data_IF_267927560120
#
_entry.id   IF_267927560120
#
_cell.length_a   1.000
_cell.length_b   1.000
_cell.length_c   1.000
_cell.angle_alpha   90.00
_cell.angle_beta   90.00
_cell.angle_gamma   90.00
#
_symmetry.space_group_name_H-M   'P 1'
#
loop_
_entity.id
_entity.type
_entity.pdbx_description
1 polymer ?
#
# COMPACT_ATOMS: atom_id res chain seq x y z
N UNK A 1 -16.15 -3.03 9.61
CA UNK A 1 -15.68 -2.32 10.25
C UNK A 1 -14.84 -1.14 9.98
N UNK A 2 -15.56 0.28 9.80
CA UNK A 2 -14.47 1.31 9.63
C UNK A 2 -13.51 1.53 10.97
N UNK A 3 -12.25 2.05 10.83
CA UNK A 3 -11.29 2.29 11.75
C UNK A 3 -11.10 3.49 11.46
N UNK A 4 -11.30 4.46 12.81
CA UNK A 4 -10.79 6.15 12.72
C UNK A 4 -9.91 6.11 13.65
N UNK A 5 -9.85 7.61 13.76
CA UNK A 5 -8.99 7.81 14.81
C UNK A 5 -9.31 7.65 16.59
N UNK A 6 -11.04 7.68 16.38
CA UNK A 6 -11.82 7.71 17.91
C UNK A 6 -11.88 6.06 18.06
N UNK A 7 -11.76 5.32 17.31
CA UNK A 7 -11.83 3.69 18.17
C UNK A 7 -10.79 2.90 17.61
N UNK A 8 -9.58 3.62 16.96
CA UNK A 8 -8.72 3.28 16.90
C UNK A 8 -7.95 2.17 17.76
N UNK A 9 -7.92 3.15 19.03
CA UNK A 9 -7.31 2.63 20.38
C UNK A 9 -7.75 1.20 20.83
N UNK A 10 -9.17 1.17 21.14
CA UNK A 10 -9.66 0.10 21.05
C UNK A 10 -9.84 -0.95 20.08
N UNK A 11 -9.79 -0.67 18.97
CA UNK A 11 -10.01 -1.85 17.25
C UNK A 11 -8.02 -2.08 17.23
N UNK A 12 -7.39 -1.64 17.37
CA UNK A 12 -6.15 -2.05 16.72
C UNK A 12 -5.80 -3.73 17.92
N UNK A 13 -5.71 -3.41 18.90
CA UNK A 13 -5.50 -4.70 19.51
C UNK A 13 -5.72 -5.88 19.07
N UNK A 14 -7.22 -5.86 19.06
CA UNK A 14 -7.56 -6.69 18.27
C UNK A 14 -7.13 -7.20 16.69
N UNK A 15 -6.92 -6.13 15.88
CA UNK A 15 -6.14 -6.10 14.81
C UNK A 15 -4.85 -6.85 14.72
N UNK A 16 -4.11 -6.21 15.81
CA UNK A 16 -2.81 -7.32 15.74
C UNK A 16 -3.19 -8.42 16.36
N UNK A 17 -3.74 -8.94 17.36
CA UNK A 17 -4.21 -10.24 17.46
C UNK A 17 -4.50 -11.14 16.42
N UNK A 18 -5.23 -10.34 15.23
CA UNK A 18 -5.74 -11.36 14.70
C UNK A 18 -4.60 -11.91 13.19
N UNK A 19 -3.87 -11.00 13.00
CA UNK A 19 -3.00 -10.72 12.19
C UNK A 19 -2.02 -11.73 12.76
N UNK A 20 -1.89 -11.64 13.71
CA UNK A 20 -0.45 -12.79 14.21
C UNK A 20 -0.98 -14.39 14.66
N UNK A 21 -2.52 -14.31 14.48
CA UNK A 21 -2.97 -15.69 14.53
C UNK A 21 -3.63 -15.81 12.86
N UNK A 22 -3.83 -15.18 11.85
CA UNK A 22 -4.54 -15.60 11.00
C UNK A 22 -3.93 -16.52 9.79
N UNK A 23 -4.57 -17.47 9.02
CA UNK A 23 -3.63 -17.89 7.74
C UNK A 23 -3.00 -16.85 7.27
N UNK A 24 -3.68 -16.17 6.32
CA UNK A 24 -3.50 -15.01 5.63
C UNK A 24 -4.24 -13.85 5.82
N UNK A 25 -4.09 -12.36 5.22
CA UNK A 25 -4.24 -11.66 5.26
C UNK A 25 -4.73 -10.58 3.38
N UNK A 26 -5.77 -10.66 3.44
CA UNK A 26 -6.05 -9.33 1.67
C UNK A 26 -5.84 -8.45 2.35
N UNK A 27 -5.64 -7.12 1.47
CA UNK A 27 -5.76 -5.48 1.51
C UNK A 27 -5.57 -5.12 -0.26
N UNK A 28 -6.01 -3.76 -0.17
CA UNK A 28 -6.54 -3.23 -1.05
C UNK A 28 -6.84 -1.73 -1.26
N UNK A 29 -6.50 -0.92 -1.66
CA UNK A 29 -6.21 1.02 -1.56
C UNK A 29 -6.86 1.30 -2.75
N UNK A 30 -7.13 2.73 -2.17
CA UNK A 30 -8.38 3.83 -3.05
C UNK A 30 -7.21 4.56 -2.53
N UNK A 31 -6.89 5.71 -4.09
CA UNK A 31 -5.64 6.45 -3.88
C UNK A 31 -6.62 7.92 -5.00
N UNK A 32 -5.95 8.70 -4.78
CA UNK A 32 -6.36 10.14 -4.97
C UNK A 32 -6.12 9.87 -6.35
N UNK A 33 -5.37 9.72 -7.31
CA UNK A 33 -4.64 9.33 -8.68
C UNK A 33 -3.89 8.29 -8.46
N UNK A 34 -3.83 7.71 -9.98
CA UNK A 34 -2.64 6.53 -9.99
C UNK A 34 -2.28 6.33 -11.11
N UNK A 35 -1.80 7.63 -12.58
CA UNK A 35 -1.49 7.81 -13.98
C UNK A 35 -0.87 9.05 -13.74
N UNK A 36 0.64 9.82 -13.99
CA UNK A 36 0.67 11.20 -14.50
C UNK A 36 0.95 11.51 -15.75
N UNK A 37 0.90 10.63 -16.67
CA UNK A 37 1.07 10.76 -17.97
C UNK A 37 0.05 11.82 -18.67
N UNK A 38 -0.86 12.15 -17.61
CA UNK A 38 -2.08 13.12 -18.51
C UNK A 38 -1.56 14.46 -18.58
N UNK A 39 -1.12 14.49 -17.46
CA UNK A 39 -0.21 16.47 -17.52
C UNK A 39 0.60 16.57 -18.39
N UNK A 40 1.16 15.82 -19.21
CA UNK A 40 2.63 16.11 -20.25
C UNK A 40 1.27 16.26 -21.43
N UNK A 41 0.12 16.07 -21.72
CA UNK A 41 -0.27 15.98 -22.89
C UNK A 41 -0.69 17.67 -23.55
N UNK A 42 -0.61 18.81 -22.34
CA UNK A 42 -0.92 19.99 -22.40
C UNK A 42 0.16 21.34 -21.71
N UNK A 43 1.26 21.03 -21.86
CA UNK A 43 2.48 21.32 -21.73
C UNK A 43 3.56 21.07 -20.80
N UNK A 44 3.91 20.14 -20.89
CA UNK A 44 5.32 19.49 -20.57
C UNK A 44 6.62 20.34 -21.04
N UNK A 45 6.83 21.04 -20.80
CA UNK A 45 8.18 22.14 -21.41
C UNK A 45 9.35 20.51 -21.80
N UNK A 46 10.74 21.09 -22.90
CA UNK A 46 11.48 19.88 -22.92
C UNK A 46 12.14 19.09 -22.17
N UNK A 47 12.08 19.44 -20.82
CA UNK A 47 12.76 18.72 -19.54
C UNK A 47 12.14 18.06 -18.70
N UNK A 48 10.47 17.20 -19.13
CA UNK A 48 9.99 16.68 -18.64
C UNK A 48 10.46 15.24 -18.48
N UNK A 49 10.27 14.38 -17.30
CA UNK A 49 10.87 12.71 -17.66
C UNK A 49 9.74 12.15 -18.83
N UNK A 50 8.87 12.19 -19.08
CA UNK A 50 8.09 11.91 -20.01
C UNK A 50 9.13 12.18 -21.55
N UNK A 51 9.54 13.44 -21.58
CA UNK A 51 10.14 13.29 -23.21
C UNK A 51 11.50 13.00 -23.04
N UNK A 52 12.08 12.65 -21.48
CA UNK A 52 13.61 11.96 -21.50
C UNK A 52 13.46 10.55 -21.88
N UNK A 53 12.04 10.04 -21.14
CA UNK A 53 12.27 8.49 -21.38
C UNK A 53 11.41 8.01 -22.66
N UNK A 54 11.19 8.97 -23.55
CA UNK A 54 10.83 8.10 -25.22
C UNK A 54 9.40 7.26 -24.75
N UNK A 55 8.54 8.63 -24.51
CA UNK A 55 6.90 7.97 -24.12
C UNK A 55 7.00 7.07 -26.22
N UNK A 56 6.94 5.79 -25.46
CA UNK A 56 5.84 4.66 -26.14
C UNK A 56 4.44 5.00 -26.75
N UNK A 57 4.19 5.72 -27.20
CA UNK A 57 2.69 6.18 -27.12
C UNK A 57 1.97 4.99 -26.20
N UNK A 58 0.99 5.72 -25.66
CA UNK A 58 0.22 5.07 -24.18
C UNK A 58 -0.76 3.83 -24.90
N UNK A 59 -1.15 3.43 -25.69
CA UNK A 59 -1.34 2.62 -26.55
C UNK A 59 -0.70 1.26 -27.16
N UNK A 60 1.02 0.97 -26.50
CA UNK A 60 1.01 0.33 -26.85
C UNK A 60 2.24 -0.29 -25.58
N UNK A 61 1.22 -0.59 -24.41
CA UNK A 61 1.68 -1.08 -22.72
C UNK A 61 2.11 -2.70 -23.02
N UNK A 62 1.36 -3.14 -24.23
CA UNK A 62 1.91 -4.89 -24.20
C UNK A 62 3.06 -5.12 -24.16
N UNK A 63 4.30 -4.60 -24.48
CA UNK A 63 5.46 -5.37 -24.71
C UNK A 63 6.39 -4.28 -23.60
N UNK A 64 6.10 -3.33 -22.90
CA UNK A 64 6.50 -2.45 -22.18
C UNK A 64 6.96 -3.53 -21.05
N UNK A 65 8.26 -3.68 -20.55
CA UNK A 65 8.89 -4.52 -19.89
C UNK A 65 8.68 -4.07 -18.19
N UNK A 66 8.20 -4.91 -17.40
CA UNK A 66 8.05 -3.76 -15.96
C UNK A 66 9.26 -2.85 -15.09
N UNK A 67 10.08 -3.56 -15.62
CA UNK A 67 11.81 -2.71 -15.57
C UNK A 67 11.38 -0.94 -16.57
N UNK A 68 11.05 -0.80 -17.74
CA UNK A 68 10.57 0.58 -18.51
C UNK A 68 9.13 1.14 -17.85
N UNK A 69 8.55 0.64 -17.42
CA UNK A 69 6.94 0.79 -17.09
C UNK A 69 7.37 1.30 -15.53
N UNK A 70 8.28 0.68 -15.03
CA UNK A 70 8.48 1.27 -13.46
C UNK A 70 8.94 2.57 -12.81
N UNK A 71 9.38 3.47 -13.60
CA UNK A 71 9.50 4.84 -13.25
C UNK A 71 8.25 5.45 -13.65
N UNK A 72 7.97 5.52 -14.16
CA UNK A 72 6.19 6.01 -14.28
C UNK A 72 5.47 5.47 -13.02
N UNK A 73 5.55 4.01 -12.92
CA UNK A 73 4.53 3.59 -11.30
C UNK A 73 5.10 4.44 -10.73
N UNK A 74 6.23 4.48 -10.15
CA UNK A 74 7.38 5.49 -8.74
C UNK A 74 7.06 7.12 -8.72
N UNK A 75 7.31 7.25 -10.21
CA UNK A 75 6.29 8.95 -10.13
C UNK A 75 4.85 8.78 -10.18
N UNK A 76 4.45 8.07 -10.26
CA UNK A 76 2.57 8.11 -10.09
C UNK A 76 2.57 8.23 -8.47
N UNK A 77 3.39 7.01 -7.65
CA UNK A 77 3.14 6.78 -6.44
C UNK A 77 3.99 8.08 -5.54
N UNK A 78 4.68 9.34 -5.87
CA UNK A 78 5.09 10.24 -6.00
C UNK A 78 4.50 11.78 -5.69
N UNK A 79 3.54 11.49 -6.51
CA UNK A 79 3.08 12.22 -7.39
C UNK A 79 1.58 12.65 -6.16
N UNK A 80 0.84 11.37 -6.41
CA UNK A 80 -0.36 10.77 -5.71
C UNK A 80 -0.36 10.28 -4.10
N UNK A 81 -1.41 9.78 -3.18
CA UNK A 81 -1.73 10.25 -2.31
C UNK A 81 -2.49 8.37 -1.98
N UNK A 82 -2.07 7.63 -0.90
CA UNK A 82 -2.92 6.67 -0.41
C UNK A 82 -3.93 7.52 0.24
N UNK A 83 -5.54 6.93 -0.08
CA UNK A 83 -6.95 8.14 0.57
C UNK A 83 -7.70 6.78 1.40
N UNK A 84 -7.24 5.50 1.10
CA UNK A 84 -8.03 4.00 2.19
C UNK A 84 -7.36 3.06 2.19
N UNK A 85 -7.28 2.32 2.79
CA UNK A 85 -6.51 0.81 2.84
C UNK A 85 -7.91 -0.11 3.07
N UNK A 86 -7.93 -0.75 2.66
CA UNK A 86 -8.65 -2.11 3.35
C UNK A 86 -8.02 -3.28 3.49
N UNK A 87 -8.32 -4.06 4.61
CA UNK A 87 -7.72 -4.90 5.14
C UNK A 87 -8.67 -6.08 5.53
N UNK A 88 -8.84 -7.28 5.01
CA UNK A 88 -9.70 -8.52 5.16
C UNK A 88 -8.62 -9.57 5.96
N UNK A 89 -9.02 -9.89 7.51
CA UNK A 89 -8.22 -11.08 7.93
C UNK A 89 -9.40 -12.21 7.80
N UNK A 90 -8.17 -13.42 7.02
CA UNK A 90 -9.11 -14.79 7.06
C UNK A 90 -8.20 -15.78 8.20
N UNK A 91 -9.03 -16.87 8.63
CA UNK A 91 -9.21 -17.33 9.72
C UNK A 91 -9.56 -19.36 8.82
N UNK A 92 -9.26 -19.85 8.76
CA UNK A 92 -9.26 -21.23 8.30
C UNK A 92 -9.47 -22.14 9.67
N UNK A 93 -11.00 -22.60 9.80
CA UNK A 93 -11.12 -23.52 10.96
C UNK A 93 -10.94 -24.93 9.86
N UNK A 94 -9.66 -25.51 10.46
CA UNK A 94 -9.19 -26.78 10.53
C UNK A 94 -10.20 -28.51 10.45
N UNK A 95 -11.38 -27.96 10.98
CA UNK A 95 -12.29 -29.04 11.32
C UNK A 95 -13.57 -28.79 10.58
N UNK A 96 -13.14 -27.62 10.25
CA UNK A 96 -14.81 -27.44 8.77
C UNK A 96 -14.23 -26.55 7.60
N UNK A 97 -15.51 -26.84 6.71
CA UNK A 97 -15.11 -26.11 5.48
C UNK A 97 -15.53 -24.81 5.40
N UNK A 98 -15.53 -24.22 6.81
CA UNK A 98 -15.91 -22.23 7.24
C UNK A 98 -14.96 -21.49 7.35
N UNK A 99 -14.23 -20.66 6.39
CA UNK A 99 -13.38 -19.54 6.63
C UNK A 99 -14.38 -18.32 7.57
N UNK A 100 -13.25 -18.08 8.02
CA UNK A 100 -13.98 -16.47 9.28
C UNK A 100 -12.99 -16.10 8.72
N UNK A 101 -13.69 -14.40 8.47
CA UNK A 101 -12.94 -13.25 7.49
C UNK A 101 -13.43 -11.86 8.42
N UNK A 102 -12.57 -11.27 8.90
CA UNK A 102 -12.62 -9.96 9.53
C UNK A 102 -11.88 -8.75 8.68
N UNK A 103 -13.13 -8.23 8.20
CA UNK A 103 -12.56 -7.08 7.45
C UNK A 103 -13.28 -5.32 8.23
N UNK A 104 -11.82 -4.72 7.50
CA UNK A 104 -11.52 -3.59 8.11
C UNK A 104 -11.33 -2.20 7.05
N UNK A 105 -11.20 -1.10 7.13
CA UNK A 105 -11.32 -0.10 6.72
C UNK A 105 -10.67 1.26 6.85
N UNK A 106 -10.26 1.73 6.85
CA UNK A 106 -9.86 3.33 6.93
C UNK A 106 -9.25 3.82 6.17
N UNK A 107 -9.66 5.67 6.19
CA UNK A 107 -9.04 6.45 5.43
C UNK A 107 -7.95 6.81 5.55
N UNK A 108 -7.13 7.66 5.18
CA UNK A 108 -5.74 7.39 5.11
C UNK A 108 -5.74 8.97 4.90
N UNK A 109 -4.61 9.90 5.56
CA UNK A 109 -4.19 11.29 5.40
C UNK A 109 -3.11 11.44 5.86
N UNK A 110 -1.60 12.17 5.05
CA UNK A 110 -0.44 12.51 5.36
C UNK A 110 -0.57 13.12 6.70
N UNK A 111 0.33 12.96 7.32
CA UNK A 111 0.62 13.30 8.40
C UNK A 111 1.11 14.88 8.81
N UNK A 112 0.06 15.76 9.02
CA UNK A 112 0.79 17.07 9.63
C UNK A 112 1.45 17.48 10.89
N UNK A 113 1.73 16.34 11.04
CA UNK A 113 2.38 16.29 12.63
C UNK A 113 3.94 16.41 12.38
N UNK A 114 4.39 16.25 11.05
CA UNK A 114 6.16 16.01 10.81
C UNK A 114 6.34 17.30 9.73
N UNK A 115 5.34 18.28 9.16
CA UNK A 115 5.90 19.12 8.19
C UNK A 115 4.47 19.10 7.58
N UNK A 116 4.00 20.38 6.82
CA UNK A 116 3.39 20.44 5.78
C UNK A 116 3.50 19.86 4.65
N UNK A 117 2.56 19.29 3.97
CA UNK A 117 2.72 18.54 2.79
C UNK A 117 1.24 18.19 1.89
N UNK A 118 1.68 18.70 0.40
CA UNK A 118 0.88 18.95 -0.77
C UNK A 118 0.07 17.65 -0.83
N UNK A 119 -0.95 17.84 -1.00
CA UNK A 119 -2.13 16.28 -1.77
C UNK A 119 -2.43 16.37 -3.05
N UNK A 120 -2.45 15.83 -3.67
CA UNK A 120 -2.62 16.19 -5.48
C UNK A 120 -4.08 15.38 -5.72
N UNK A 121 -5.00 15.98 -6.55
CA UNK A 121 -5.75 15.03 -6.77
C UNK A 121 -6.13 14.82 -8.01
N UNK A 122 -6.41 13.88 -8.76
CA UNK A 122 -6.75 13.57 -9.88
C UNK A 122 -8.35 13.71 -10.29
N UNK A 123 -8.91 14.57 -10.92
CA UNK A 123 -10.24 15.05 -11.32
C UNK A 123 -11.10 14.08 -11.89
N UNK A 124 -10.29 12.63 -12.70
CA UNK A 124 -11.37 11.85 -13.52
C UNK A 124 -11.22 10.73 -12.01
N UNK A 125 -10.17 10.43 -10.98
CA UNK A 125 -10.22 9.33 -10.39
C UNK A 125 -11.45 9.54 -8.83
N UNK A 126 -11.04 11.19 -8.73
CA UNK A 126 -11.93 11.79 -7.53
C UNK A 126 -13.95 12.10 -8.65
N UNK A 127 -13.47 12.52 -9.55
CA UNK A 127 -14.80 12.75 -10.17
C UNK A 127 -15.94 11.83 -10.51
N UNK A 128 -15.47 10.65 -11.15
CA UNK A 128 -15.64 9.64 -11.94
C UNK A 128 -15.78 7.97 -11.25
N UNK A 129 -14.60 7.94 -10.93
CA UNK A 129 -14.48 6.35 -10.10
C UNK A 129 -15.26 6.85 -8.37
N UNK A 130 -14.47 7.70 -7.33
CA UNK A 130 -14.43 7.33 -5.94
C UNK A 130 -15.44 8.73 -5.62
N UNK A 131 -15.49 9.11 -6.67
CA UNK A 131 -17.21 10.30 -6.31
C UNK A 131 -18.69 9.77 -6.12
N UNK A 132 -18.98 8.24 -7.00
CA UNK A 132 -20.07 8.10 -6.58
C UNK A 132 -20.10 7.61 -5.09
N UNK A 133 -21.92 7.17 -5.11
CA UNK A 133 -22.37 7.32 -3.59
C UNK A 133 -22.13 5.84 -3.40
N UNK A 134 -21.28 5.80 -2.16
CA UNK A 134 -21.16 4.69 -1.11
C UNK A 134 -19.49 3.99 -1.67
N UNK A 135 -18.69 4.88 -2.38
CA UNK A 135 -17.39 4.49 -2.63
C UNK A 135 -16.57 4.96 -1.82
N UNK A 136 -16.49 6.63 -1.58
CA UNK A 136 -15.86 7.43 -0.94
C UNK A 136 -16.92 8.49 0.09
N UNK A 137 -15.98 8.27 1.31
CA UNK A 137 -16.63 10.06 1.87
C UNK A 137 -15.36 10.67 2.55
N UNK A 138 -15.87 11.51 1.41
CA UNK A 138 -14.30 12.62 1.62
C UNK A 138 -14.27 13.71 2.98
N UNK A 139 -15.45 13.83 3.40
CA UNK A 139 -15.64 14.43 4.26
C UNK A 139 -14.99 13.56 5.78
N UNK A 140 -15.22 12.39 5.91
CA UNK A 140 -15.00 11.49 7.16
C UNK A 140 -13.27 11.10 6.40
N UNK A 141 -12.47 11.37 5.03
CA UNK A 141 -11.50 11.40 4.66
C UNK A 141 -10.78 12.47 4.86
N UNK A 142 -10.92 13.78 4.93
CA UNK A 142 -10.52 14.82 5.90
C UNK A 142 -10.37 14.85 7.15
N UNK A 143 -11.89 14.20 7.90
CA UNK A 143 -11.85 15.02 9.33
C UNK A 143 -11.60 13.71 9.85
N UNK A 144 -11.69 12.42 9.76
CA UNK A 144 -11.79 11.03 10.55
C UNK A 144 -10.51 9.75 9.66
N UNK A 145 -9.37 10.59 8.92
CA UNK A 145 -8.27 9.83 8.81
C UNK A 145 -7.74 9.26 9.74
N UNK A 146 -7.03 7.74 10.04
CA UNK A 146 -5.45 7.68 10.67
C UNK A 146 -4.63 8.55 9.76
N UNK A 147 -3.61 9.26 10.51
CA UNK A 147 -2.68 9.44 10.19
C UNK A 147 -1.24 8.94 9.61
N UNK A 148 -0.86 8.79 8.88
CA UNK A 148 0.71 8.09 7.80
C UNK A 148 1.53 9.39 7.89
N UNK A 149 2.89 8.68 8.16
CA UNK A 149 4.05 9.05 7.62
C UNK A 149 5.28 8.55 7.34
N UNK A 150 6.34 8.59 6.21
CA UNK A 150 7.43 7.90 6.41
C UNK A 150 8.30 7.46 7.60
N UNK A 151 8.28 5.95 7.58
CA UNK A 151 9.23 5.59 9.09
C UNK A 151 10.43 6.35 9.40
N UNK A 152 11.43 6.62 8.45
CA UNK A 152 12.43 7.11 9.04
C UNK A 152 12.30 8.66 9.61
N UNK A 153 10.90 8.94 8.79
CA UNK A 153 10.50 10.42 9.59
C UNK A 153 10.10 10.18 11.07
N UNK A 154 9.10 9.38 11.20
CA UNK A 154 8.44 8.87 12.63
C UNK A 154 9.88 8.24 13.53
N UNK A 155 10.46 7.74 12.48
CA UNK A 155 11.99 7.28 13.78
C UNK A 155 12.39 8.37 14.44
N UNK A 156 13.11 9.04 13.15
CA UNK A 156 13.79 10.28 13.64
C UNK A 156 13.40 11.46 14.51
N UNK A 157 11.76 11.54 14.86
CA UNK A 157 10.81 12.58 15.39
C UNK A 157 10.47 11.76 16.63
N UNK A 158 10.75 10.64 17.26
CA UNK A 158 10.66 9.46 18.11
C UNK A 158 11.06 10.45 19.71
N UNK A 159 10.62 10.24 20.49
CA UNK A 159 11.22 10.92 21.66
C UNK A 159 12.57 9.96 21.92
N UNK A 160 13.91 11.20 21.83
CA UNK A 160 15.19 10.37 22.45
C UNK A 160 14.85 9.53 23.77
N UNK A 161 15.45 7.85 22.96
CA UNK A 161 15.31 6.73 23.36
C UNK A 161 15.95 7.15 25.07
N UNK A 162 15.19 6.11 25.91
CA UNK A 162 15.33 6.26 27.47
C UNK A 162 16.98 6.80 27.83
N UNK A 163 17.67 7.99 27.99
CA UNK A 163 18.32 8.01 27.75
C UNK A 163 18.81 7.87 30.05
N UNK A 164 19.75 7.16 30.44
CA UNK A 164 20.17 6.65 31.22
C UNK A 164 21.05 8.01 31.87
N UNK A 165 20.62 8.28 33.31
CA UNK A 165 21.56 9.51 33.94
C UNK A 165 22.65 8.57 33.66
N UNK A 166 23.78 7.74 34.11
CA UNK A 166 24.83 7.96 34.02
C UNK A 166 25.38 8.53 32.59
N UNK A 167 24.68 8.11 31.11
CA UNK A 167 25.05 8.23 29.95
C UNK A 167 25.04 10.01 29.82
N UNK A 168 23.97 10.41 30.37
CA UNK A 168 24.20 12.22 30.50
C UNK A 168 25.13 12.40 31.25
N UNK A 169 25.41 12.11 32.70
CA UNK A 169 26.64 12.10 33.14
C UNK A 169 27.85 12.28 32.28
N UNK A 170 28.14 11.40 31.73
CA UNK A 170 29.58 10.79 31.49
C UNK A 170 29.75 12.29 30.15
N UNK A 171 28.63 12.53 29.32
CA UNK A 171 29.18 13.55 28.27
C UNK A 171 29.30 15.10 29.08
N UNK A 172 28.95 15.04 30.05
CA UNK A 172 28.88 16.90 30.99
C UNK A 172 30.57 17.50 31.04
N UNK A 173 30.62 18.47 31.27
CA UNK A 173 31.76 19.09 31.46
C UNK A 173 32.46 18.54 32.60
N UNK A 174 33.69 18.18 33.22
CA UNK A 174 34.03 18.10 34.21
C UNK A 174 33.54 18.37 35.61
N UNK A 175 33.71 20.07 35.31
CA UNK A 175 33.05 20.98 36.93
C UNK A 175 31.76 20.97 36.74
N UNK A 176 30.80 20.74 35.82
CA UNK A 176 29.12 20.63 36.06
C UNK A 176 28.72 19.80 36.84
N UNK A 177 29.12 18.15 36.36
CA UNK A 177 28.81 17.16 36.26
C UNK A 177 27.71 17.20 37.90
N UNK A 178 28.44 17.92 39.17
CA UNK A 178 27.95 17.85 40.39
C UNK A 178 26.46 18.76 40.25
N UNK A 179 26.15 20.12 39.53
CA UNK A 179 25.42 20.51 39.15
C UNK A 179 23.94 20.16 38.41
N UNK A 180 24.83 19.04 37.25
CA UNK A 180 24.20 18.41 36.58
C UNK A 180 23.25 17.12 37.27
N UNK A 181 23.70 16.59 38.01
CA UNK A 181 23.19 14.94 38.47
C UNK A 181 22.09 15.84 39.61
N UNK A 182 22.36 16.50 40.06
CA UNK A 182 20.97 17.39 41.09
C UNK A 182 19.95 17.78 40.61
N UNK A 183 20.09 18.63 38.78
CA UNK A 183 19.29 18.94 38.22
C UNK A 183 18.40 17.68 37.74
N UNK A 184 19.02 16.53 37.06
CA UNK A 184 18.65 15.37 36.86
C UNK A 184 17.56 14.82 37.97
N UNK A 185 17.98 14.78 39.09
CA UNK A 185 18.07 14.44 40.45
C UNK A 185 15.81 15.25 41.13
N UNK A 186 16.20 16.61 40.73
CA UNK A 186 14.66 17.24 40.74
C UNK A 186 14.07 16.93 39.43
N UNK A 187 14.54 17.01 38.89
CA UNK A 187 13.62 17.11 37.01
C UNK A 187 12.81 15.41 37.75
N UNK A 188 13.26 14.54 38.06
CA UNK A 188 12.78 12.67 38.35
C UNK A 188 11.93 13.41 39.28
N UNK A 189 11.90 14.00 40.49
CA UNK A 189 11.41 13.93 41.44
C UNK A 189 10.56 14.79 41.21
N UNK A 190 10.74 15.68 40.77
CA UNK A 190 9.13 16.60 40.08
C UNK A 190 8.49 15.68 39.06
N UNK A 191 8.84 15.06 37.94
CA UNK A 191 7.86 14.33 37.09
C UNK A 191 6.91 12.99 38.22
N UNK A 192 7.60 12.28 39.38
CA UNK A 192 7.43 11.34 40.41
C UNK A 192 6.04 12.08 41.33
N UNK A 193 6.54 13.35 41.45
CA UNK A 193 5.49 14.29 42.66
C UNK A 193 3.76 14.51 41.59
N UNK A 194 4.50 15.25 40.94
CA UNK A 194 3.75 15.41 39.91
C UNK A 194 2.48 14.68 38.39
N UNK A 195 2.78 13.08 39.46
CA UNK A 195 2.67 12.01 37.89
C UNK A 195 0.98 12.35 37.96
N UNK A 196 0.30 12.66 38.12
CA UNK A 196 -1.29 12.49 38.54
C UNK A 196 -1.62 13.93 38.48
N UNK A 197 -1.51 14.62 38.58
CA UNK A 197 -1.75 16.41 38.53
C UNK A 197 -1.26 16.97 37.34
N UNK A 198 -2.09 17.17 36.22
CA UNK A 198 -1.55 17.67 34.78
C UNK A 198 -1.88 19.34 34.57
N UNK A 199 -1.83 20.17 35.98
CA UNK A 199 -1.93 21.25 36.46
C UNK A 199 -0.71 21.63 37.69
N UNK A 200 -0.08 20.91 37.45
CA UNK A 200 1.16 21.41 38.58
C UNK A 200 2.19 22.42 37.67
N UNK A 201 1.94 23.65 37.99
CA UNK A 201 2.95 24.45 38.52
C UNK A 201 3.52 24.70 39.71
N UNK A 202 4.53 24.30 39.79
CA UNK A 202 5.61 24.73 41.01
C UNK A 202 6.63 25.69 40.42
N UNK A 203 6.50 26.43 40.52
CA UNK A 203 8.08 27.71 40.34
C UNK A 203 9.42 26.76 41.31
N UNK A 204 10.07 26.03 40.56
CA UNK A 204 11.16 25.58 41.52
C UNK A 204 12.48 26.47 41.26
N UNK A 205 12.67 27.60 41.76
CA UNK A 205 13.39 28.46 41.40
C UNK A 205 14.86 28.28 41.69
N UNK A 206 15.29 26.96 41.49
CA UNK A 206 16.49 26.59 42.31
C UNK A 206 17.15 25.55 41.47
N UNK A 207 16.80 24.97 40.33
CA UNK A 207 17.97 24.78 39.24
C UNK A 207 18.90 24.93 39.44
N UNK A 208 20.52 24.57 39.55
CA UNK A 208 21.65 25.00 39.61
C UNK A 208 21.71 25.54 38.24
N UNK A 209 22.72 26.69 38.08
CA UNK A 209 22.83 27.01 36.23
C UNK A 209 24.19 26.23 36.12
N UNK A 210 24.03 25.98 34.97
CA UNK A 210 24.36 24.90 33.84
C UNK A 210 24.65 25.97 32.64
N UNK A 211 25.51 25.80 32.00
CA UNK A 211 26.77 26.15 30.82
C UNK A 211 25.87 25.64 29.45
N UNK A 212 25.25 26.05 28.55
CA UNK A 212 25.27 25.56 27.41
C UNK A 212 25.20 23.89 27.27
N UNK A 213 26.21 23.67 27.41
CA UNK A 213 26.75 21.99 27.01
C UNK A 213 26.14 21.20 27.73
N UNK A 214 25.87 21.59 29.40
CA UNK A 214 25.42 20.96 30.48
C UNK A 214 24.07 21.09 30.22
N UNK A 215 23.76 21.87 30.49
CA UNK A 215 22.01 22.49 29.93
C UNK A 215 21.40 21.72 28.64
N UNK A 216 22.00 21.26 27.88
CA UNK A 216 21.19 20.94 26.68
C UNK A 216 21.29 19.77 27.36
N UNK A 217 21.98 19.22 27.75
CA UNK A 217 22.16 17.68 28.45
C UNK A 217 20.69 17.06 29.40
N UNK A 218 20.68 18.48 30.26
CA UNK A 218 19.42 18.36 31.12
C UNK A 218 18.07 18.65 30.19
N UNK A 219 18.36 19.63 29.01
CA UNK A 219 16.96 19.59 28.32
C UNK A 219 16.76 17.95 27.92
N UNK A 220 17.36 17.30 26.98
CA UNK A 220 17.45 16.10 27.10
C UNK A 220 16.78 14.81 27.77
N UNK A 221 17.17 15.18 29.26
CA UNK A 221 16.43 14.51 30.26
C UNK A 221 14.89 15.20 30.59
N UNK A 222 14.98 16.41 30.26
CA UNK A 222 13.31 17.01 30.70
C UNK A 222 12.56 16.56 29.60
N UNK A 223 12.95 16.54 28.50
CA UNK A 223 12.06 15.89 27.47
C UNK A 223 11.73 14.43 27.31
N UNK A 224 12.85 13.54 27.86
CA UNK A 224 11.98 12.17 27.90
C UNK A 224 11.55 11.71 29.05
N UNK A 225 11.56 12.93 30.15
CA UNK A 225 10.35 12.83 31.15
C UNK A 225 8.87 13.82 30.47
N UNK A 226 8.76 13.97 29.86
CA UNK A 226 7.32 14.93 29.44
C UNK A 226 7.51 16.21 29.74
N UNK A 227 8.57 17.09 30.33
CA UNK A 227 8.51 18.41 30.85
C UNK A 227 9.45 19.20 30.09
N UNK A 228 9.15 20.74 30.37
CA UNK A 228 9.69 21.85 29.52
C UNK A 228 10.28 22.50 30.88
N UNK A 229 11.46 23.32 30.83
CA UNK A 229 12.76 24.00 31.71
C UNK A 229 12.20 25.23 31.06
N UNK A 230 12.03 26.22 31.63
CA UNK A 230 11.99 27.69 30.84
C UNK A 230 12.42 28.86 32.12
N UNK A 231 13.53 29.24 32.19
CA UNK A 231 13.81 30.20 33.12
C UNK A 231 14.24 30.02 34.75
N UNK A 232 14.85 28.68 34.50
CA UNK A 232 14.34 28.03 36.14
C UNK A 232 13.34 27.66 36.75
N UNK A 233 11.92 27.70 35.81
CA UNK A 233 10.74 27.18 36.36
C UNK A 233 10.74 25.17 35.41
N UNK A 234 10.28 24.37 36.08
CA UNK A 234 9.91 23.50 35.57
C UNK A 234 8.37 23.57 35.83
N UNK A 235 8.07 23.03 34.18
CA UNK A 235 5.98 22.73 33.88
C UNK A 235 6.53 21.22 33.01
N UNK A 236 5.14 20.96 33.13
CA UNK A 236 4.64 20.14 31.57
C UNK A 236 4.45 20.40 30.57
N UNK A 237 5.37 19.49 29.76
CA UNK A 237 5.18 20.29 28.35
C UNK A 237 3.71 20.29 27.62
N UNK A 238 3.22 21.14 28.13
CA UNK A 238 1.72 21.78 27.21
C UNK A 238 1.73 21.94 26.02
N UNK A 239 2.79 21.53 25.28
CA UNK A 239 2.76 21.88 23.24
C UNK A 239 2.12 20.88 23.06
N UNK A 240 0.96 21.49 22.55
CA UNK A 240 0.01 21.37 21.55
C UNK A 240 -0.36 20.16 21.95
N UNK A 241 -1.43 19.97 22.72
CA UNK A 241 -2.00 18.16 23.46
C UNK A 241 -1.15 16.75 23.82
N UNK A 242 -1.34 16.66 24.94
CA UNK A 242 -0.66 15.12 25.12
C UNK A 242 -1.54 14.43 23.92
N UNK A 243 -1.46 14.31 23.34
CA UNK A 243 -2.05 13.41 21.98
C UNK A 243 -1.13 12.20 21.98
N UNK A 244 -1.44 11.17 22.69
CA UNK A 244 -0.88 9.98 22.41
C UNK A 244 0.31 9.50 21.23
N UNK A 245 1.62 9.44 21.34
CA UNK A 245 2.85 9.44 20.29
C UNK A 245 1.91 8.52 18.79
N UNK A 246 1.14 8.03 19.47
CA UNK A 246 0.09 6.63 18.15
C UNK A 246 -0.73 8.35 17.09
N UNK A 247 -1.03 9.01 17.91
CA UNK A 247 -2.18 9.76 17.18
C UNK A 247 -1.59 10.32 16.18
N UNK A 248 -0.44 10.82 16.10
CA UNK A 248 0.47 11.04 14.74
C UNK A 248 0.58 10.30 13.62
N UNK A 249 0.53 8.61 13.79
CA UNK A 249 0.87 8.14 12.56
C UNK A 249 0.02 6.44 13.21
N UNK A 250 -1.22 6.75 13.52
CA UNK A 250 -2.07 5.73 13.32
C UNK A 250 -1.87 4.24 12.27
N UNK A 251 -1.66 4.94 10.93
CA UNK A 251 -1.57 3.93 10.20
C UNK A 251 -0.56 3.40 9.97
N UNK A 252 0.86 4.22 10.53
CA UNK A 252 1.77 3.51 10.42
C UNK A 252 2.07 2.08 11.43
N UNK A 253 1.43 1.94 12.44
CA UNK A 253 1.04 1.15 13.53
C UNK A 253 0.65 0.14 12.83
N UNK A 254 -0.13 -0.04 11.92
CA UNK A 254 -1.01 -0.82 11.48
C UNK A 254 -0.33 -1.72 10.27
N UNK A 255 0.63 -0.27 9.73
CA UNK A 255 1.60 -1.04 8.46
C UNK A 255 2.22 -1.89 9.14
N UNK A 256 3.18 -1.91 10.17
CA UNK A 256 4.06 -2.56 10.97
C UNK A 256 3.52 -3.75 11.34
N UNK A 257 2.30 -3.72 12.17
CA UNK A 257 1.51 -4.62 12.96
C UNK A 257 1.31 -6.23 11.07
N UNK A 258 1.30 -5.24 9.64
CA UNK A 258 1.20 -5.82 9.02
C UNK A 258 2.14 -7.00 8.46
N UNK A 259 3.35 -6.08 7.91
CA UNK A 259 4.63 -6.40 7.96
C UNK A 259 5.38 -7.41 8.63
N UNK A 260 5.27 -7.00 10.05
CA UNK A 260 5.85 -7.73 11.30
C UNK A 260 4.90 -9.48 11.06
N UNK A 261 3.47 -9.05 10.86
CA UNK A 261 3.52 -10.51 11.28
C UNK A 261 3.22 -11.80 10.52
N UNK A 262 4.64 -11.25 9.11
CA UNK A 262 5.03 -12.05 7.78
C UNK A 262 4.06 -13.43 7.27
N UNK A 263 2.49 -13.08 7.60
CA UNK A 263 2.14 -13.85 6.85
C UNK A 263 1.55 -14.05 5.74
N UNK A 264 1.37 -14.70 4.84
CA UNK A 264 1.06 -14.07 3.23
C UNK A 264 -0.02 -13.46 3.20
N UNK A 265 0.37 -12.23 2.28
CA UNK A 265 -0.86 -11.44 1.43
C UNK A 265 -0.99 -11.43 -0.05
N UNK A 266 -2.31 -11.63 0.41
CA UNK A 266 -3.37 -11.43 -0.92
C UNK A 266 -3.69 -9.78 -1.15
N UNK A 267 -3.67 -9.90 -2.35
CA UNK A 267 -4.21 -8.41 -3.46
C UNK A 267 -4.15 -8.75 -4.78
N UNK A 268 -4.81 -7.90 -5.33
CA UNK A 268 -5.39 -8.30 -6.71
C UNK A 268 -4.90 -7.15 -7.77
N UNK A 269 -4.29 -7.30 -9.04
CA UNK A 269 -3.54 -6.35 -9.26
C UNK A 269 -2.33 -5.24 -8.72
N UNK A 270 -2.14 -5.85 -7.91
CA UNK A 270 -1.25 -5.32 -6.97
C UNK A 270 -0.07 -4.69 -6.58
N UNK A 271 0.29 -4.17 -8.02
CA UNK A 271 1.94 -3.73 -8.60
C UNK A 271 1.78 -2.19 -7.89
N UNK A 272 0.23 -1.53 -8.34
CA UNK A 272 0.28 -0.03 -7.67
C UNK A 272 0.49 0.20 -5.97
N UNK A 273 -0.89 -0.69 -5.55
CA UNK A 273 -0.72 -0.61 -4.26
C UNK A 273 0.46 -1.12 -3.31
N UNK A 274 1.19 -1.79 -4.03
CA UNK A 274 2.80 -1.70 -3.54
C UNK A 274 3.64 -0.96 -3.55
N UNK A 275 3.81 -0.63 -4.79
CA UNK A 275 4.56 1.01 -4.77
C UNK A 275 3.96 2.45 -4.34
N UNK A 276 2.48 2.76 -4.28
CA UNK A 276 2.59 3.85 -3.62
C UNK A 276 1.92 3.43 -1.64
N UNK A 277 2.07 1.60 -1.39
CA UNK A 277 2.39 1.86 0.25
C UNK A 277 3.69 2.04 0.12
N UNK A 278 4.95 1.78 -0.44
CA UNK A 278 5.83 1.82 -0.29
C UNK A 278 6.37 3.09 -0.04
N UNK A 279 6.15 4.05 -0.96
CA UNK A 279 6.32 5.27 -1.10
C UNK A 279 5.70 6.25 0.53
N UNK A 280 4.45 5.69 0.55
CA UNK A 280 3.80 6.48 1.99
C UNK A 280 4.19 5.99 2.66
N UNK A 281 5.35 4.63 3.40
CA UNK A 281 5.74 4.65 4.46
C UNK A 281 7.20 4.51 4.19
N UNK A 282 7.81 4.90 3.36
CA UNK A 282 9.27 5.08 3.45
C UNK A 282 9.73 6.14 2.62
N UNK A 283 10.50 7.03 2.80
CA UNK A 283 11.06 8.29 2.61
C UNK A 283 12.16 8.41 1.20
N UNK A 284 12.85 6.96 1.64
CA UNK A 284 13.85 6.40 0.52
C UNK A 284 12.74 6.06 -0.78
N UNK A 285 13.83 6.86 -1.64
CA UNK A 285 13.35 6.33 -3.38
C UNK A 285 13.94 4.60 -3.27
N UNK A 286 12.51 4.33 -4.08
CA UNK A 286 13.20 2.97 -4.96
C UNK A 286 14.08 3.44 -6.51
N UNK A 287 15.13 3.08 -6.36
CA UNK A 287 16.10 3.74 -7.16
C UNK A 287 16.29 3.13 -8.20
N UNK A 288 16.34 1.99 -8.30
CA UNK A 288 16.25 0.77 -9.46
C UNK A 288 14.93 0.02 -9.44
N UNK A 289 14.42 -0.27 -10.37
CA UNK A 289 13.36 -1.50 -10.72
C UNK A 289 13.97 -2.96 -9.65
N UNK A 290 15.25 -3.46 -9.69
CA UNK A 290 15.87 -4.57 -8.65
C UNK A 290 15.70 -4.09 -7.20
N UNK A 291 15.78 -2.62 -6.46
CA UNK A 291 15.72 -2.27 -5.56
C UNK A 291 13.82 -2.42 -4.84
N UNK A 292 13.33 -2.02 -6.01
CA UNK A 292 11.73 -2.29 -5.96
C UNK A 292 11.33 -3.83 -5.40
N UNK A 293 12.04 -4.76 -6.22
CA UNK A 293 11.98 -6.20 -6.04
C UNK A 293 12.71 -6.25 -4.48
N UNK A 294 13.50 -5.83 -4.08
CA UNK A 294 14.08 -6.29 -3.02
C UNK A 294 13.49 -5.70 -1.86
N UNK A 295 13.62 -4.57 -1.85
CA UNK A 295 12.29 -3.78 -0.79
C UNK A 295 11.10 -4.79 -0.48
N UNK A 296 10.32 -4.64 -1.78
CA UNK A 296 9.01 -5.50 -1.40
C UNK A 296 8.88 -7.09 -1.05
N UNK A 297 9.95 -7.72 -1.36
CA UNK A 297 10.08 -9.00 -0.86
C UNK A 297 10.40 -9.33 0.33
N UNK A 298 11.07 -8.21 0.83
CA UNK A 298 11.46 -7.60 2.57
C UNK A 298 10.51 -7.37 3.36
N UNK A 299 9.58 -6.63 2.71
CA UNK A 299 8.08 -6.31 3.21
C UNK A 299 7.16 -7.41 3.59
N UNK A 300 7.29 -7.87 2.23
CA UNK A 300 5.84 -9.11 2.08
C UNK A 300 6.67 -10.41 1.61
N UNK A 301 7.37 -11.58 2.48
CA UNK A 301 8.16 -12.16 1.78
C UNK A 301 6.79 -13.39 0.96
N UNK A 302 5.95 -13.37 1.40
CA UNK A 302 4.73 -14.41 1.53
C UNK A 302 4.00 -13.32 0.39
N UNK A 303 3.47 -13.24 -1.17
CA UNK A 303 2.23 -12.53 -1.55
C UNK A 303 1.94 -13.10 -3.12
N UNK A 304 0.91 -13.42 -2.79
CA UNK A 304 0.15 -13.78 -4.03
C UNK A 304 -1.22 -12.78 -4.38
N UNK A 305 -1.05 -12.56 -5.70
CA UNK A 305 -1.74 -11.79 -6.51
C UNK A 305 -3.02 -12.43 -7.16
N UNK A 306 -3.95 -12.13 -7.04
CA UNK A 306 -5.20 -12.89 -7.52
C UNK A 306 -5.44 -13.13 -8.77
N UNK A 307 -5.26 -11.90 -9.39
CA UNK A 307 -5.15 -11.68 -10.90
C UNK A 307 -4.75 -12.79 -11.81
N UNK A 308 -3.32 -12.72 -11.22
CA UNK A 308 -2.05 -13.49 -12.02
C UNK A 308 -2.83 -14.85 -11.31
N UNK A 309 -3.29 -15.68 -10.44
CA UNK A 309 -4.11 -16.52 -10.36
C UNK A 309 -4.85 -16.96 -10.98
N UNK A 310 -5.87 -16.19 -11.70
CA UNK A 310 -6.57 -16.29 -12.47
C UNK A 310 -6.60 -15.99 -13.92
N UNK A 311 -5.28 -15.66 -14.14
CA UNK A 311 -5.11 -15.80 -15.60
C UNK A 311 -4.10 -16.87 -15.95
N UNK A 312 -4.13 -17.74 -15.59
CA UNK A 312 -3.48 -19.49 -16.04
C UNK A 312 -3.76 -19.65 -16.81
N UNK A 313 -4.02 -20.61 -17.50
CA UNK A 313 -4.23 -21.41 -18.85
C UNK A 313 -5.52 -21.70 -18.50
N UNK A 314 -6.99 -21.99 -19.54
CA UNK A 314 -7.94 -22.55 -19.74
C UNK A 314 -8.04 -24.07 -19.34
N UNK A 315 -6.34 -24.68 -19.62
CA UNK A 315 -6.64 -26.03 -19.29
C UNK A 315 -7.17 -26.28 -17.34
N UNK A 316 -6.90 -25.79 -16.79
CA UNK A 316 -7.80 -25.45 -15.49
C UNK A 316 -9.22 -24.18 -16.13
N UNK A 317 -10.25 -24.78 -15.62
CA UNK A 317 -11.63 -24.17 -15.95
C UNK A 317 -11.61 -23.10 -15.23
N UNK A 318 -10.46 -22.00 -15.70
CA UNK A 318 -10.38 -20.50 -15.54
C UNK A 318 -10.68 -20.05 -16.78
N UNK A 319 -11.96 -20.00 -16.93
CA UNK A 319 -12.29 -19.35 -18.70
C UNK A 319 -12.10 -17.66 -18.26
N UNK A 320 -11.56 -17.59 -19.19
CA UNK A 320 -10.74 -16.25 -19.20
C UNK A 320 -11.40 -14.88 -18.99
N UNK A 321 -10.68 -14.49 -17.22
CA UNK A 321 -10.61 -13.80 -16.57
C UNK A 321 -10.07 -12.83 -16.82
N UNK A 322 -9.99 -11.84 -17.71
CA UNK A 322 -9.82 -10.60 -17.96
C UNK A 322 -10.63 -9.58 -17.75
N UNK A 323 -11.24 -10.02 -16.69
CA UNK A 323 -12.90 -9.31 -16.35
C UNK A 323 -12.18 -8.19 -14.67
N UNK A 324 -13.04 -7.50 -14.50
CA UNK A 324 -12.86 -6.54 -13.19
C UNK A 324 -12.88 -7.69 -11.90
N UNK A 325 -12.33 -7.09 -10.78
CA UNK A 325 -12.14 -8.22 -9.28
C UNK A 325 -13.48 -8.63 -9.54
N UNK A 326 -14.19 -7.89 -9.26
CA UNK A 326 -15.93 -7.80 -8.64
C UNK A 326 -16.64 -8.93 -9.55
N UNK A 327 -16.81 -8.53 -11.05
CA UNK A 327 -17.22 -9.48 -11.92
C UNK A 327 -16.76 -11.33 -11.86
N UNK A 328 -14.96 -11.20 -11.17
CA UNK A 328 -14.02 -12.55 -11.56
C UNK A 328 -14.74 -13.07 -10.03
N UNK A 329 -14.91 -12.28 -8.83
CA UNK A 329 -15.29 -12.80 -7.69
C UNK A 329 -16.66 -13.66 -8.29
N UNK A 330 -17.59 -12.79 -8.71
CA UNK A 330 -19.35 -13.34 -8.84
C UNK A 330 -19.10 -15.20 -9.35
N UNK A 331 -18.27 -14.66 -10.69
CA UNK A 331 -17.94 -15.67 -11.13
C UNK A 331 -17.44 -16.94 -10.55
N UNK A 332 -16.60 -17.41 -9.91
CA UNK A 332 -15.84 -17.80 -8.64
C UNK A 332 -16.97 -18.04 -7.45
N UNK A 333 -17.65 -17.39 -6.86
CA UNK A 333 -18.33 -17.51 -6.23
C UNK A 333 -19.99 -18.80 -6.25
N UNK A 334 -20.34 -18.41 -7.64
CA UNK A 334 -21.33 -19.12 -8.13
C UNK A 334 -20.96 -20.54 -8.27
N UNK A 335 -19.34 -21.20 -8.86
CA UNK A 335 -19.16 -22.10 -8.55
C UNK A 335 -18.59 -22.47 -7.09
N UNK A 336 -17.72 -22.30 -6.87
CA UNK A 336 -17.33 -22.73 -4.64
C UNK A 336 -18.17 -21.71 -3.87
N UNK A 337 -19.04 -21.57 -3.61
CA UNK A 337 -19.79 -20.67 -3.08
C UNK A 337 -20.15 -21.72 -2.12
N UNK A 338 -20.46 -22.91 -2.32
CA UNK A 338 -20.90 -24.13 -1.45
C UNK A 338 -20.31 -24.95 -1.01
N UNK A 339 -19.49 -24.80 -1.34
CA UNK A 339 -17.95 -25.57 -0.56
C UNK A 339 -17.12 -25.05 0.22
N UNK A 340 -16.67 -23.70 0.11
CA UNK A 340 -16.18 -23.00 0.70
C UNK A 340 -17.08 -21.93 1.30
N UNK A 341 -17.47 -21.73 2.59
CA UNK A 341 -18.37 -20.88 3.35
C UNK A 341 -17.68 -20.12 4.02
N UNK A 342 -18.01 -18.89 3.90
CA UNK A 342 -17.32 -17.82 4.32
C UNK A 342 -17.69 -16.56 4.93
N UNK A 343 -17.94 -16.74 6.51
CA UNK A 343 -18.27 -16.15 7.62
C UNK A 343 -17.71 -14.77 8.13
N UNK A 344 -18.26 -13.77 7.56
CA UNK A 344 -17.89 -12.79 8.01
C UNK A 344 -18.13 -12.31 9.58
N UNK A 345 -17.70 -10.99 9.98
CA UNK A 345 -18.01 -9.98 11.32
C UNK A 345 -19.35 -9.73 11.07
N UNK A 346 -20.07 -9.19 11.57
CA UNK A 346 -21.48 -8.51 11.64
C UNK A 346 -20.81 -6.96 11.36
N UNK A 347 -20.40 -6.66 11.40
CA UNK A 347 -19.90 -5.30 10.94
C UNK A 347 -19.17 -4.93 9.34
N UNK A 348 -19.68 -5.73 8.67
CA UNK A 348 -19.60 -5.56 7.52
C UNK A 348 -20.54 -5.82 6.40
N UNK A 349 -21.30 -4.94 5.65
CA UNK A 349 -22.25 -5.20 4.42
C UNK A 349 -21.98 -5.67 3.38
N UNK A 350 -22.32 -6.63 2.68
CA UNK A 350 -22.10 -6.85 1.26
C UNK A 350 -23.12 -6.53 0.41
N UNK A 351 -22.90 -5.50 -1.01
CA UNK A 351 -23.97 -5.58 -1.50
C UNK A 351 -23.31 -4.75 -3.12
N UNK A 352 -24.23 -4.86 -3.57
CA UNK A 352 -24.21 -4.14 -5.12
C UNK A 352 -24.04 -2.52 -4.52
N UNK A 353 -23.01 -1.87 -5.20
CA UNK A 353 -22.37 -0.84 -4.99
C UNK A 353 -21.26 -0.69 -3.88
N UNK A 354 -20.88 -1.60 -3.37
CA UNK A 354 -19.53 -1.81 -2.44
C UNK A 354 -18.43 -1.63 -3.16
N UNK A 355 -18.51 -1.92 -4.50
CA UNK A 355 -17.06 -1.64 -5.30
C UNK A 355 -16.67 -0.65 -4.93
N UNK A 356 -15.53 -0.52 -5.25
CA UNK A 356 -14.43 0.80 -4.73
C UNK A 356 -14.20 1.73 -3.34
N UNK A 357 -14.51 0.18 -2.50
CA UNK A 357 -14.29 0.68 -1.34
C UNK A 357 -13.45 -0.43 -0.77
N UNK A 358 -12.20 -0.15 -0.42
CA UNK A 358 -11.11 -0.62 -0.51
C UNK A 358 -11.30 -1.91 0.99
N UNK A 359 -11.96 -1.71 1.91
CA UNK A 359 -12.42 -2.85 3.11
C UNK A 359 -13.44 -4.26 2.00
N UNK A 360 -14.48 -3.62 1.07
CA UNK A 360 -14.72 -4.33 0.18
C UNK A 360 -14.28 -4.91 -0.55
N UNK A 361 -13.38 -4.49 -1.46
CA UNK A 361 -12.30 -5.23 -2.66
C UNK A 361 -11.55 -6.23 -1.91
N UNK A 362 -10.57 -5.73 -0.65
CA UNK A 362 -9.79 -6.62 -0.19
C UNK A 362 -10.38 -7.99 0.09
N UNK A 363 -11.78 -8.15 0.99
CA UNK A 363 -12.46 -9.09 1.50
C UNK A 363 -12.78 -10.15 0.16
N UNK A 364 -13.47 -9.48 -1.02
CA UNK A 364 -13.73 -10.23 -2.15
C UNK A 364 -12.05 -10.87 -2.58
N UNK A 365 -11.58 -10.30 -2.37
CA UNK A 365 -9.72 -10.43 -3.04
C UNK A 365 -9.56 -11.67 -2.25
N UNK A 366 -9.53 -11.46 -0.92
CA UNK A 366 -9.09 -12.75 -0.17
C UNK A 366 -10.30 -13.87 -0.43
N UNK A 367 -11.13 -13.56 -0.67
CA UNK A 367 -12.52 -14.83 -0.99
C UNK A 367 -12.46 -15.08 -2.04
N UNK A 368 -11.51 -14.56 -3.24
CA UNK A 368 -11.48 -15.02 -4.41
C UNK A 368 -9.50 -15.77 -4.39
N UNK A 369 -8.91 -15.39 -3.46
CA UNK A 369 -8.08 -16.26 -3.55
C UNK A 369 -8.36 -17.27 -2.77
N UNK A 370 -9.18 -17.57 -1.62
CA UNK A 370 -9.63 -19.04 -1.51
C UNK A 370 -10.24 -19.83 -2.70
N UNK A 371 -11.04 -19.30 -3.46
CA UNK A 371 -11.86 -20.37 -4.41
C UNK A 371 -10.96 -21.18 -5.66
N UNK A 372 -9.71 -20.17 -6.05
CA UNK A 372 -9.01 -20.09 -6.82
C UNK A 372 -7.96 -21.38 -6.66
N UNK A 373 -7.53 -20.91 -5.07
CA UNK A 373 -6.72 -21.87 -4.54
C UNK A 373 -7.34 -23.30 -4.21
N UNK A 374 -8.78 -23.64 -4.10
CA UNK A 374 -9.25 -24.46 -3.95
C UNK A 374 -9.22 -25.33 -5.73
N UNK A 375 -9.70 -24.53 -6.47
CA UNK A 375 -9.28 -24.71 -8.13
C UNK A 375 -8.45 -25.37 -8.36
N UNK A 376 -7.20 -24.88 -7.90
CA UNK A 376 -5.75 -25.09 -8.68
C UNK A 376 -5.77 -26.16 -7.92
N UNK A 377 -5.79 -26.75 -6.84
CA UNK A 377 -5.30 -27.74 -6.14
C UNK A 377 -6.12 -29.40 -6.26
N UNK A 378 -7.13 -29.20 -7.58
CA UNK A 378 -7.76 -30.17 -8.49
C UNK A 378 -6.65 -30.79 -9.60
N UNK A 379 -5.98 -29.94 -9.91
CA UNK A 379 -5.24 -30.15 -10.90
C UNK A 379 -3.83 -30.62 -10.15
N UNK A 380 -2.70 -31.92 -10.75
CA UNK A 380 -1.65 -32.21 -10.07
C UNK A 380 -0.60 -31.30 -10.75
N UNK A 381 0.32 -31.08 -9.59
CA UNK A 381 1.48 -30.12 -9.57
C UNK A 381 1.20 -28.69 -9.74
N UNK A 382 0.22 -28.49 -9.62
CA UNK A 382 -0.36 -26.74 -9.35
C UNK A 382 -0.61 -26.14 -7.99
N UNK A 383 -0.21 -26.03 -7.52
CA UNK A 383 -0.69 -24.80 -5.93
C UNK A 383 0.10 -23.56 -6.17
N UNK A 384 -0.93 -22.89 -5.36
CA UNK A 384 -0.21 -20.98 -5.38
C UNK A 384 1.34 -20.68 -4.93
N UNK A 385 1.76 -21.67 -4.23
CA UNK A 385 3.10 -20.86 -3.77
C UNK A 385 4.43 -21.15 -5.15
N UNK A 386 3.72 -21.91 -6.32
CA UNK A 386 4.54 -21.54 -7.32
C UNK A 386 4.33 -20.39 -8.12
N UNK A 387 3.49 -19.21 -7.20
CA UNK A 387 3.04 -17.95 -7.88
C UNK A 387 3.35 -17.35 -6.79
N UNK A 388 4.27 -17.28 -6.17
CA UNK A 388 4.81 -16.59 -5.13
C UNK A 388 5.16 -14.80 -5.19
N UNK A 389 4.76 -14.26 -5.15
CA UNK A 389 5.62 -12.87 -5.68
C UNK A 389 5.54 -12.88 -7.48
N UNK A 390 4.23 -13.07 -7.96
CA UNK A 390 4.50 -13.05 -9.08
C UNK A 390 3.03 -11.92 -9.43
N UNK A 391 3.45 -10.67 -10.02
CA UNK A 391 2.46 -9.40 -10.06
C UNK A 391 2.57 -8.92 -11.55
N UNK A 392 1.07 -9.21 -12.26
CA UNK A 392 0.88 -8.75 -13.04
C UNK A 392 0.97 -7.47 -13.84
N UNK A 393 1.44 -6.82 -14.74
CA UNK A 393 1.55 -6.09 -15.25
C UNK A 393 0.37 -5.43 -16.34
N UNK A 394 -0.27 -4.09 -15.70
CA UNK A 394 -1.71 -4.25 -16.08
C UNK A 394 -1.51 -3.73 -17.98
N UNK A 395 -2.05 -4.28 -19.11
CA UNK A 395 -1.68 -4.53 -20.42
C UNK A 395 -0.63 -4.75 -20.87
N UNK A 396 0.17 -5.41 -19.90
CA UNK A 396 1.59 -6.13 -20.62
C UNK A 396 1.13 -7.19 -20.61
N UNK A 397 2.16 -7.93 -20.99
CA UNK A 397 2.57 -9.77 -21.37
C UNK A 397 2.90 -9.91 -20.36
N UNK A 398 3.87 -9.11 -19.41
CA UNK A 398 5.15 -9.64 -18.31
C UNK A 398 4.24 -9.39 -17.36
N UNK A 399 4.75 -10.43 -16.16
CA UNK A 399 4.71 -10.00 -15.09
C UNK A 399 6.17 -10.26 -14.61
N UNK A 400 5.79 -9.45 -12.98
CA UNK A 400 7.11 -8.81 -12.32
C UNK A 400 7.18 -10.27 -11.43
N UNK A 401 8.59 -10.99 -11.02
CA UNK A 401 8.79 -11.40 -10.13
C UNK A 401 9.87 -11.24 -9.31
N UNK A 402 9.10 -11.16 -7.83
CA UNK A 402 9.49 -10.10 -6.75
C UNK A 402 11.10 -11.01 -6.28
N UNK A 403 11.07 -12.77 -6.59
CA UNK A 403 11.77 -13.86 -6.38
C UNK A 403 13.24 -14.00 -6.97
N UNK A 404 13.14 -13.46 -8.21
CA UNK A 404 14.17 -13.75 -9.12
C UNK A 404 14.21 -12.63 -9.99
N UNK A 405 15.81 -13.04 -10.75
CA UNK A 405 16.21 -11.86 -11.18
C UNK A 405 14.99 -11.42 -12.41
N UNK A 406 14.87 -12.86 -13.71
CA UNK A 406 13.69 -12.28 -14.81
C UNK A 406 12.19 -12.23 -14.39
N UNK A 407 11.79 -11.45 -15.61
CA UNK A 407 10.34 -11.56 -14.71
C UNK A 407 9.29 -12.66 -16.41
N UNK A 408 8.43 -13.24 -15.85
CA UNK A 408 7.81 -14.11 -15.91
C UNK A 408 6.71 -13.19 -17.73
N UNK A 409 7.25 -13.92 -18.61
CA UNK A 409 6.14 -14.41 -19.49
C UNK A 409 4.69 -14.92 -19.06
N UNK A 410 3.65 -14.23 -19.27
CA UNK A 410 2.02 -14.69 -18.99
C UNK A 410 1.88 -15.88 -19.95
N UNK A 411 2.86 -16.00 -21.10
CA UNK A 411 2.33 -17.01 -21.85
C UNK A 411 2.92 -18.17 -22.61
N UNK A 412 2.34 -19.50 -22.78
CA UNK A 412 2.81 -20.29 -23.88
C UNK A 412 3.60 -20.11 -24.57
N UNK A 413 5.37 -20.32 -24.97
CA UNK A 413 5.75 -19.77 -26.00
C UNK A 413 5.02 -19.87 -27.17
N UNK A 414 4.18 -20.92 -27.42
CA UNK A 414 3.64 -20.74 -28.86
C UNK A 414 2.30 -20.35 -29.06
N UNK A 415 1.78 -19.70 -28.34
CA UNK A 415 0.55 -19.32 -28.44
C UNK A 415 0.51 -17.99 -29.55
N UNK A 416 -0.25 -17.89 -30.44
CA UNK A 416 -0.41 -16.38 -31.56
C UNK A 416 -0.83 -15.25 -31.15
N UNK A 417 -0.46 -14.47 -30.93
CA UNK A 417 -0.48 -12.58 -30.81
C UNK A 417 -1.46 -11.95 -31.61
N UNK A 418 -3.17 -11.60 -31.57
CA UNK A 418 -3.54 -11.20 -32.76
C UNK A 418 -3.98 -9.75 -32.23
N UNK A 419 -3.22 -8.56 -32.84
CA UNK A 419 -3.42 -7.61 -33.11
C UNK A 419 -4.64 -6.97 -33.37
N UNK A 420 -5.95 -6.65 -32.77
CA UNK A 420 -6.95 -6.03 -33.23
C UNK A 420 -7.49 -3.89 -33.21
N UNK A 421 -7.84 -3.90 -33.98
CA UNK A 421 -7.67 -2.30 -34.22
C UNK A 421 -9.24 -2.07 -34.37
N UNK A 422 -10.00 -1.86 -33.42
CA UNK A 422 -12.26 -1.53 -33.59
C UNK A 422 -11.52 -0.18 -34.33
N UNK A 423 -13.05 -0.40 -34.92
CA UNK A 423 -13.11 0.53 -35.86
C UNK A 423 -13.32 2.22 -35.39
N UNK A 424 -13.31 3.09 -35.54
CA UNK A 424 -13.44 4.37 -34.24
C UNK A 424 -14.87 4.79 -33.27
N UNK A 425 -15.78 3.67 -33.62
CA UNK A 425 -16.89 3.71 -33.20
C UNK A 425 -17.14 2.55 -32.07
N UNK A 426 -16.03 1.99 -32.24
CA UNK A 426 -16.44 0.54 -30.61
C UNK A 426 -14.78 1.08 -29.37
N UNK A 427 -15.78 0.87 -27.93
CA UNK A 427 -15.19 1.44 -27.37
C UNK A 427 -14.40 -0.04 -27.15
N UNK A 428 -12.94 0.04 -27.42
CA UNK A 428 -11.76 -0.63 -26.93
C UNK A 428 -11.40 -1.99 -26.35
N UNK A 429 -11.94 -1.69 -25.31
CA UNK A 429 -12.13 -2.75 -24.38
C UNK A 429 -12.64 -3.73 -24.31
N UNK A 430 -14.00 -3.51 -24.41
CA UNK A 430 -15.36 -4.52 -24.78
C UNK A 430 -15.13 -5.36 -26.18
N UNK A 431 -13.94 -4.75 -27.05
CA UNK A 431 -14.15 -5.37 -28.41
C UNK A 431 -13.15 -6.81 -28.24
N UNK A 432 -11.93 -6.62 -27.11
CA UNK A 432 -10.99 -7.54 -27.06
C UNK A 432 -11.47 -8.69 -25.90
N UNK A 433 -12.43 -8.58 -25.49
CA UNK A 433 -13.09 -9.45 -24.35
C UNK A 433 -13.81 -10.46 -25.32
N UNK A 434 -14.56 -9.68 -26.05
CA UNK A 434 -15.78 -10.66 -27.13
C UNK A 434 -14.84 -11.22 -28.18
N UNK A 435 -13.25 -10.99 -28.55
CA UNK A 435 -12.46 -11.61 -29.76
C UNK A 435 -12.41 -12.64 -28.68
N UNK A 436 -11.60 -12.57 -27.68
CA UNK A 436 -11.50 -13.80 -26.64
C UNK A 436 -12.51 -14.61 -26.14
N UNK A 437 -13.61 -14.30 -26.49
CA UNK A 437 -14.50 -15.62 -26.46
C UNK A 437 -14.91 -15.80 -28.12
N UNK A 438 -14.43 -15.47 -28.93
CA UNK A 438 -14.63 -16.07 -30.05
C UNK A 438 -13.41 -17.07 -30.51
N UNK A 439 -12.38 -16.57 -29.83
CA UNK A 439 -11.38 -17.56 -30.57
C UNK A 439 -11.07 -18.71 -29.30
N UNK A 440 -11.70 -18.80 -27.90
CA UNK A 440 -11.79 -19.78 -27.22
C UNK A 440 -13.17 -20.46 -28.02
N UNK A 441 -14.27 -20.28 -28.08
CA UNK A 441 -15.42 -20.80 -28.52
C UNK A 441 -15.10 -21.54 -30.15
N UNK A 442 -13.90 -21.27 -31.32
CA UNK A 442 -13.13 -22.06 -31.80
C UNK A 442 -12.10 -23.10 -31.96
N UNK A 443 -12.14 -22.64 -30.49
CA UNK A 443 -10.43 -23.61 -29.88
C UNK A 443 -9.25 -23.35 -30.53
N UNK A 444 -9.10 -21.79 -30.77
CA UNK A 444 -8.10 -21.53 -30.78
C UNK A 444 -7.55 -20.66 -29.97
N UNK A 445 -6.51 -21.03 -29.32
CA UNK A 445 -5.17 -20.86 -28.05
C UNK A 445 -4.79 -19.46 -28.64
N UNK A 446 -5.31 -18.68 -28.79
CA UNK A 446 -4.48 -17.27 -29.06
C UNK A 446 -5.56 -16.09 -28.32
N UNK A 447 -4.44 -14.75 -28.77
CA UNK A 447 -4.75 -13.67 -27.76
C UNK A 447 -5.37 -12.22 -28.32
N UNK A 448 -6.44 -12.03 -28.05
CA UNK A 448 -6.74 -10.56 -28.60
C UNK A 448 -5.95 -9.30 -28.03
N UNK A 449 -5.97 -8.29 -28.69
CA UNK A 449 -4.83 -7.38 -28.46
C UNK A 449 -6.15 -5.99 -28.87
N UNK A 450 -6.59 -5.16 -27.96
CA UNK A 450 -6.56 -3.91 -27.88
C UNK A 450 -5.64 -3.11 -28.24
N UNK A 451 -5.37 -2.47 -29.35
CA UNK A 451 -4.19 -1.66 -30.33
C UNK A 451 -4.70 0.14 -29.52
N UNK A 452 -6.53 0.28 -29.80
CA UNK A 452 -6.72 1.93 -29.91
C UNK A 452 -6.47 2.15 -30.87
N UNK A 453 -6.45 3.74 -31.29
CA UNK A 453 -6.42 4.11 -32.65
C UNK A 453 -4.84 4.45 -32.43
N UNK A 454 -4.31 3.76 -32.27
CA UNK A 454 -2.76 3.68 -33.15
C UNK A 454 -2.10 4.25 -34.38
N UNK A 455 -3.45 3.57 -35.27
CA UNK A 455 -3.04 3.60 -36.95
C UNK A 455 -3.25 4.85 -37.51
N UNK A 456 -3.81 6.06 -37.18
CA UNK A 456 -4.15 7.36 -37.81
C UNK A 456 -2.58 8.25 -37.79
N UNK A 457 -1.95 7.90 -36.77
CA UNK A 457 -0.35 8.74 -36.47
C UNK A 457 1.25 8.42 -36.94
N UNK A 458 0.45 6.49 -37.75
CA UNK A 458 2.10 6.00 -38.14
C UNK A 458 2.13 5.62 -39.46
N UNK A 459 1.79 6.78 -40.07
CA UNK A 459 2.07 6.95 -41.98
C UNK A 459 3.15 6.72 -42.51
N UNK A 460 4.47 6.53 -41.49
CA UNK A 460 6.05 6.68 -41.66
C UNK A 460 6.36 5.73 -41.69
N UNK A 461 6.90 5.13 -42.79
CA UNK A 461 7.52 3.60 -43.05
C UNK A 461 8.60 3.43 -42.46
N UNK A 462 9.77 3.88 -41.47
CA UNK A 462 10.92 3.34 -41.23
C UNK A 462 11.15 3.41 -39.65
N UNK A 463 11.47 2.39 -38.93
CA UNK A 463 11.92 1.81 -38.03
C UNK A 463 12.73 0.56 -37.85
N UNK A 464 13.60 -0.31 -38.20
CA UNK A 464 14.13 -1.51 -38.47
C UNK A 464 13.78 -2.86 -36.80
N UNK A 465 12.52 -3.17 -37.02
CA UNK A 465 12.62 -4.39 -36.12
C UNK A 465 13.70 -5.10 -35.71
N UNK A 466 14.82 -4.85 -34.99
CA UNK A 466 15.55 -5.58 -34.71
C UNK A 466 15.77 -6.78 -34.54
N UNK A 467 15.80 -7.45 -35.37
CA UNK A 467 15.66 -9.07 -36.25
C UNK A 467 16.08 -9.90 -35.05
N UNK A 468 15.25 -10.12 -34.39
CA UNK A 468 15.20 -11.21 -33.45
C UNK A 468 13.76 -12.06 -32.76
N UNK A 469 12.93 -13.18 -33.67
CA UNK A 469 12.00 -13.68 -33.16
C UNK A 469 11.25 -13.14 -34.74
N UNK A 470 11.16 -13.39 -35.73
CA UNK A 470 10.06 -13.93 -36.77
C UNK A 470 10.17 -15.44 -36.44
N UNK A 471 8.92 -16.07 -36.04
CA UNK A 471 8.22 -17.45 -36.25
C UNK A 471 7.09 -17.21 -36.92
N UNK A 472 6.60 -18.06 -38.31
CA UNK A 472 5.26 -17.57 -39.03
C UNK A 472 4.23 -18.95 -38.58
#
# INVERSE_FOLDING_TARGET
>A
MDVTRENFNSVFPQIQTLLQTCDFYAFDLEMTGIEVERLVGRGGGPDSLAAKVGTFPHKCRFYSTPFDAFPLKWEAATTFSPMQFGLAIFHKDKSSSVVKASTFSWHLFPSFHYGDTEIRLSSETIGSFLGKPGCMDFNAWVRNSLLYAPRETVASAAPPVVVSDESLIAQAPPGEVPQLKKSLQLLQKFATDNKNNTTATTPNKTLPFLSQPAFALMLTKSKSLGLKVFSGAISWDHGGSGTDPTVKHQANLLFEAMISSKKPAIAHNSWSDLVFLYRAFHSTPLTSYGDFKAKLRALFPVLYDTRTLVSLDSSVEFGQVRGQLEKTFSAFKSKHGRTTSIVKNEAFSEGNGAAHNAGYDAFITGSLFLYVSAEMRKHEGLTVELFNGVLPVYGSIFSISLHTEHDYLVQAPAAPVFYCIPAATVKGGGFVDRLATVFDNVGLKAIPMNCGDIWTEWQHPVLPLASHCCIA
#
